data_IF_931167743644
#
_entry.id   IF_931167743644
#
_cell.length_a   1.000
_cell.length_b   1.000
_cell.length_c   1.000
_cell.angle_alpha   90.00
_cell.angle_beta   90.00
_cell.angle_gamma   90.00
#
_symmetry.space_group_name_H-M   'P 1'
#
loop_
_entity.id
_entity.type
_entity.pdbx_description
1 polymer ?
#
# COMPACT_ATOMS: atom_id res chain seq x y z
N UNK A 1 -44.48 -29.46 27.00
CA UNK A 1 -43.30 -29.67 27.74
C UNK A 1 -42.96 -29.44 29.15
N UNK A 2 -41.84 -29.93 29.92
CA UNK A 2 -41.61 -29.70 31.42
C UNK A 2 -40.74 -28.94 30.76
N UNK A 3 -40.29 -27.53 31.87
CA UNK A 3 -39.69 -26.58 31.75
C UNK A 3 -37.67 -27.50 31.21
N UNK A 4 -37.81 -28.46 32.12
CA UNK A 4 -36.40 -29.20 31.95
C UNK A 4 -36.01 -30.00 30.68
N UNK A 5 -37.29 -30.20 29.95
CA UNK A 5 -36.97 -30.16 28.42
C UNK A 5 -36.26 -29.19 27.16
N UNK A 6 -36.85 -28.13 27.94
CA UNK A 6 -36.89 -26.59 27.01
C UNK A 6 -35.61 -26.06 27.08
N UNK A 7 -34.62 -26.14 28.57
CA UNK A 7 -33.96 -25.48 29.12
C UNK A 7 -32.53 -26.84 28.34
N UNK A 8 -32.79 -28.32 27.99
CA UNK A 8 -31.81 -29.21 27.41
C UNK A 8 -31.71 -28.97 26.24
N UNK A 9 -32.87 -28.46 25.69
CA UNK A 9 -32.85 -28.40 23.81
C UNK A 9 -31.97 -27.21 24.01
N UNK A 10 -32.14 -25.88 24.91
CA UNK A 10 -31.75 -25.04 24.40
C UNK A 10 -29.96 -24.99 24.66
N UNK A 11 -29.89 -25.42 25.36
CA UNK A 11 -27.91 -25.64 26.19
C UNK A 11 -27.46 -26.56 24.63
N UNK A 12 -28.08 -27.52 24.07
CA UNK A 12 -28.22 -28.18 23.55
C UNK A 12 -27.41 -27.51 21.62
N UNK A 13 -28.35 -26.53 21.70
CA UNK A 13 -28.63 -25.57 20.23
C UNK A 13 -27.42 -24.84 21.05
N UNK A 14 -27.35 -24.06 21.76
CA UNK A 14 -26.33 -23.12 22.37
C UNK A 14 -25.20 -24.00 22.22
N UNK A 15 -24.74 -25.06 22.55
CA UNK A 15 -23.23 -26.08 22.30
C UNK A 15 -23.34 -26.29 20.89
N UNK A 16 -23.96 -26.83 20.01
CA UNK A 16 -23.76 -26.21 18.74
C UNK A 16 -23.29 -25.46 17.98
N UNK A 17 -24.22 -24.28 18.01
CA UNK A 17 -23.74 -22.76 17.53
C UNK A 17 -22.70 -22.55 17.87
N UNK A 18 -21.94 -22.43 18.87
CA UNK A 18 -20.56 -21.95 19.44
C UNK A 18 -19.03 -22.96 18.99
N UNK A 19 -19.61 -24.44 19.05
CA UNK A 19 -18.70 -25.58 18.11
C UNK A 19 -18.29 -25.23 17.02
N UNK A 20 -19.96 -24.88 15.96
CA UNK A 20 -19.84 -24.44 14.97
C UNK A 20 -19.15 -23.36 14.29
N UNK A 21 -19.10 -22.26 15.58
CA UNK A 21 -18.48 -20.92 15.33
C UNK A 21 -17.20 -20.74 15.16
N UNK A 22 -16.55 -21.71 16.25
CA UNK A 22 -15.05 -22.42 16.63
C UNK A 22 -14.64 -22.85 15.22
N UNK A 23 -15.07 -24.11 14.73
CA UNK A 23 -15.02 -24.47 13.61
C UNK A 23 -14.79 -23.19 12.66
N UNK A 24 -15.83 -22.12 12.29
CA UNK A 24 -15.69 -21.63 11.54
C UNK A 24 -14.26 -20.32 11.29
N UNK A 25 -14.35 -20.00 12.68
CA UNK A 25 -13.15 -19.19 13.11
C UNK A 25 -11.95 -19.78 12.82
N UNK A 26 -11.44 -21.23 12.90
CA UNK A 26 -10.29 -22.13 12.57
C UNK A 26 -10.03 -21.98 10.92
N UNK A 27 -11.60 -22.39 10.63
CA UNK A 27 -10.91 -22.12 8.36
C UNK A 27 -11.26 -20.76 8.41
N UNK A 28 -11.45 -19.73 8.73
CA UNK A 28 -11.01 -18.83 8.35
C UNK A 28 -10.04 -18.02 8.48
N UNK A 29 -9.57 -18.34 9.90
CA UNK A 29 -7.81 -18.08 10.13
C UNK A 29 -6.74 -18.84 8.86
N UNK A 30 -7.55 -19.82 8.76
CA UNK A 30 -6.63 -21.09 7.74
C UNK A 30 -6.23 -20.41 6.87
N UNK A 31 -7.79 -19.78 5.99
CA UNK A 31 -8.05 -18.72 4.58
C UNK A 31 -6.31 -17.84 4.64
N UNK A 32 -6.62 -16.88 5.82
CA UNK A 32 -6.39 -15.98 5.66
C UNK A 32 -4.64 -16.21 6.09
N UNK A 33 -4.08 -17.21 7.13
CA UNK A 33 -3.24 -17.83 6.78
C UNK A 33 -2.66 -17.87 5.65
N UNK A 34 -2.95 -18.67 4.84
CA UNK A 34 -2.63 -18.97 3.29
C UNK A 34 -2.69 -17.77 2.27
N UNK A 35 -3.24 -16.87 2.37
CA UNK A 35 -3.51 -15.54 1.66
C UNK A 35 -2.13 -14.49 2.59
N UNK A 36 -1.79 -14.75 3.84
CA UNK A 36 -0.54 -13.77 3.92
C UNK A 36 0.52 -14.33 3.65
N UNK A 37 0.54 -15.81 3.61
CA UNK A 37 2.16 -17.16 3.77
C UNK A 37 2.19 -16.56 2.14
N UNK A 38 1.24 -16.93 1.13
CA UNK A 38 1.36 -16.96 -0.04
C UNK A 38 1.22 -15.22 -0.80
N UNK A 39 1.24 -14.12 0.00
CA UNK A 39 1.66 -12.55 0.00
C UNK A 39 3.23 -12.81 0.27
N UNK A 40 3.62 -13.26 0.98
CA UNK A 40 4.84 -13.06 1.84
C UNK A 40 6.10 -13.92 1.07
N UNK A 41 5.56 -14.90 0.74
CA UNK A 41 6.21 -16.14 -0.38
C UNK A 41 6.05 -15.06 -2.01
N UNK A 42 4.95 -14.36 -2.30
CA UNK A 42 5.19 -14.00 -3.83
C UNK A 42 6.25 -12.69 -3.69
N UNK A 43 5.84 -11.81 -2.37
CA UNK A 43 6.93 -10.50 -2.45
C UNK A 43 8.11 -10.88 -2.14
N UNK A 44 8.63 -12.11 -1.77
CA UNK A 44 10.36 -12.53 -1.41
C UNK A 44 10.70 -13.17 -2.86
N UNK A 45 9.97 -14.05 -3.60
CA UNK A 45 10.24 -14.46 -4.90
C UNK A 45 10.04 -13.61 -6.17
N UNK A 46 8.82 -12.76 -5.77
CA UNK A 46 9.02 -11.60 -7.11
C UNK A 46 9.76 -10.52 -6.55
N UNK A 47 11.36 -10.14 -6.12
CA UNK A 47 11.12 -8.86 -5.78
C UNK A 47 11.20 -7.90 -6.95
N UNK A 48 9.94 -7.90 -7.67
CA UNK A 48 9.03 -6.67 -8.04
C UNK A 48 10.44 -5.23 -7.31
N UNK A 49 11.03 -5.44 -8.42
CA UNK A 49 12.25 -3.44 -8.22
C UNK A 49 11.13 -2.72 -8.00
N UNK A 50 9.73 -2.25 -7.89
CA UNK A 50 8.98 -1.68 -7.50
C UNK A 50 8.02 -1.66 -6.58
N UNK A 51 8.61 -0.64 -5.59
CA UNK A 51 7.62 -0.34 -4.36
C UNK A 51 7.18 -1.08 -3.14
N UNK A 52 8.12 -1.64 -2.20
CA UNK A 52 8.61 -1.52 -1.10
C UNK A 52 7.63 -1.05 -0.29
N UNK A 53 6.52 -0.74 -0.20
CA UNK A 53 5.40 0.07 0.51
C UNK A 53 4.18 -0.50 1.37
N UNK A 54 4.73 -1.89 2.02
CA UNK A 54 4.11 -2.61 2.88
C UNK A 54 4.20 -2.01 4.55
N UNK A 55 4.27 -0.91 4.52
CA UNK A 55 4.08 -0.52 6.07
C UNK A 55 4.37 0.88 6.52
N UNK A 56 3.76 1.69 5.97
CA UNK A 56 3.95 3.38 6.59
C UNK A 56 3.05 3.62 5.33
N UNK A 57 1.26 4.37 5.78
CA UNK A 57 1.17 4.99 5.75
C UNK A 57 1.80 6.60 5.94
N UNK A 58 1.99 7.21 5.12
CA UNK A 58 2.82 8.14 4.72
C UNK A 58 1.91 9.39 4.46
N UNK A 59 1.38 9.95 5.31
CA UNK A 59 0.42 11.09 4.77
C UNK A 59 1.60 12.18 4.47
N UNK A 60 1.08 11.75 3.05
CA UNK A 60 1.90 13.24 2.01
C UNK A 60 1.63 14.62 2.93
N UNK A 61 1.90 15.00 3.69
CA UNK A 61 2.21 16.72 4.02
C UNK A 61 3.44 16.89 2.85
N UNK A 62 2.58 17.77 2.18
CA UNK A 62 3.31 18.53 0.94
C UNK A 62 4.20 19.80 2.09
N UNK A 63 5.42 19.27 2.37
CA UNK A 63 6.56 19.64 2.58
C UNK A 63 7.24 20.32 1.82
N UNK A 64 7.15 21.74 1.36
CA UNK A 64 7.93 22.24 0.02
C UNK A 64 9.55 22.59 0.82
N UNK A 65 10.35 21.44 0.48
CA UNK A 65 11.58 21.89 1.49
C UNK A 65 12.72 21.59 -0.39
N UNK A 66 13.46 22.27 -0.48
CA UNK A 66 14.13 22.56 -1.32
C UNK A 66 15.92 21.07 -1.37
N UNK A 67 15.07 19.85 -2.20
CA UNK A 67 15.93 18.97 -2.74
C UNK A 67 16.63 19.62 -3.54
N UNK A 68 18.14 19.57 -3.78
CA UNK A 68 19.00 19.78 -4.81
C UNK A 68 19.37 18.51 -5.68
N UNK A 69 18.98 17.82 -6.27
CA UNK A 69 18.96 17.28 -7.46
C UNK A 69 20.55 17.67 -8.08
N UNK A 70 21.09 16.48 -7.89
CA UNK A 70 22.55 17.18 -8.28
C UNK A 70 22.43 15.95 -9.34
N UNK A 71 21.92 16.02 -11.31
CA UNK A 71 22.29 15.33 -11.98
C UNK A 71 23.49 15.30 -13.05
N UNK A 72 25.03 14.56 -12.60
CA UNK A 72 25.90 14.17 -13.30
C UNK A 72 25.01 14.28 -15.01
N UNK A 73 25.38 15.14 -15.46
CA UNK A 73 24.54 14.95 -16.73
C UNK A 73 26.74 15.47 -17.26
N UNK A 74 27.27 15.05 -18.24
CA UNK A 74 28.47 14.58 -19.33
C UNK A 74 27.90 16.35 -20.00
N UNK A 75 28.83 16.96 -20.33
CA UNK A 75 29.46 17.87 -21.50
C UNK A 75 28.22 19.42 -21.44
N UNK A 76 29.30 20.61 -21.83
CA UNK A 76 29.53 21.69 -22.52
C UNK A 76 28.55 22.82 -21.71
N UNK A 77 29.34 23.47 -21.03
CA UNK A 77 29.69 24.61 -21.02
C UNK A 77 28.76 25.83 -21.32
N UNK A 78 28.58 27.00 -20.12
CA UNK A 78 28.32 28.03 -20.11
C UNK A 78 26.70 28.26 -20.01
N UNK A 79 26.66 28.79 -18.53
CA UNK A 79 25.67 29.67 -17.65
C UNK A 79 24.93 29.32 -16.79
N UNK A 80 24.70 30.01 -15.72
CA UNK A 80 24.71 30.24 -14.63
C UNK A 80 23.30 31.53 -14.57
N UNK A 81 22.36 31.29 -15.51
CA UNK A 81 21.03 31.75 -15.65
C UNK A 81 20.21 31.06 -14.81
N UNK A 82 19.34 31.64 -14.02
CA UNK A 82 18.17 31.17 -13.60
C UNK A 82 16.92 30.70 -14.77
N UNK A 83 16.83 29.67 -14.81
CA UNK A 83 15.76 29.18 -15.65
C UNK A 83 14.44 28.70 -14.69
N UNK A 84 13.25 29.25 -15.47
CA UNK A 84 11.54 28.17 -14.82
C UNK A 84 11.83 26.64 -15.85
N UNK A 85 11.57 26.21 -15.54
CA UNK A 85 11.15 24.82 -15.99
C UNK A 85 9.47 24.69 -16.37
N UNK A 86 9.30 24.70 -17.65
CA UNK A 86 7.57 24.40 -17.87
C UNK A 86 7.63 23.24 -19.02
N UNK A 87 6.11 22.17 -18.11
CA UNK A 87 5.96 21.14 -18.69
C UNK A 87 4.99 21.77 -19.67
N UNK A 88 5.10 20.71 -20.98
CA UNK A 88 4.40 21.14 -22.31
C UNK A 88 2.76 20.82 -21.53
N UNK A 89 1.79 21.84 -22.26
CA UNK A 89 0.30 21.04 -21.81
C UNK A 89 -0.06 20.57 -22.70
N UNK A 90 0.44 20.24 -23.97
CA UNK A 90 -0.52 19.32 -24.79
C UNK A 90 0.67 17.51 -24.59
N UNK A 91 1.56 17.56 -23.99
CA UNK A 91 2.63 16.46 -23.85
C UNK A 91 3.27 16.20 -22.43
N UNK A 92 2.67 15.49 -21.33
CA UNK A 92 3.58 16.19 -19.76
C UNK A 92 4.64 15.06 -20.26
N UNK A 93 4.66 14.42 -20.91
CA UNK A 93 6.74 13.94 -20.97
C UNK A 93 7.47 14.73 -21.92
N UNK A 94 7.20 16.05 -21.86
CA UNK A 94 7.59 17.47 -22.75
C UNK A 94 8.18 18.11 -21.57
N UNK A 95 9.26 19.03 -20.90
CA UNK A 95 10.17 20.20 -20.41
C UNK A 95 10.52 20.72 -21.14
N UNK A 96 10.18 22.10 -21.12
CA UNK A 96 10.89 23.22 -21.82
C UNK A 96 11.82 24.15 -20.84
N UNK A 97 13.16 24.86 -21.06
CA UNK A 97 13.27 25.69 -20.16
C UNK A 97 13.57 27.33 -20.90
N UNK A 98 12.77 28.02 -19.76
CA UNK A 98 12.24 29.40 -19.93
C UNK A 98 13.80 30.35 -19.66
N UNK A 99 13.89 31.09 -20.06
CA UNK A 99 15.39 31.74 -19.46
C UNK A 99 14.44 33.08 -18.64
N UNK A 100 14.99 33.41 -17.63
CA UNK A 100 14.39 33.97 -16.76
C UNK A 100 15.13 35.97 -17.36
N UNK A 101 14.39 36.88 -17.37
CA UNK A 101 14.56 38.04 -17.65
C UNK A 101 14.78 38.84 -16.35
N UNK A 102 16.47 39.43 -16.88
CA UNK A 102 16.38 40.21 -15.53
C UNK A 102 15.69 41.31 -15.19
#
# INVERSE_FOLDING_TARGET
MSNAVRLLLWTAISIGIVTLAILAFWLLLLVVGVAVLGRLIYLKFFPNRRNTSAGTFTVHTFTIGPRVHRNNASDIDNRNEPYTTVIDADDPDKEYRIPKIK
#
